data_IF_511534752783
#
_entry.id   IF_511534752783
#
_cell.length_a   1.000
_cell.length_b   1.000
_cell.length_c   1.000
_cell.angle_alpha   90.00
_cell.angle_beta   90.00
_cell.angle_gamma   90.00
#
_symmetry.space_group_name_H-M   'P 1'
#
loop_
_entity.id
_entity.type
_entity.pdbx_description
1 polymer ?
#
# COMPACT_ATOMS: atom_id res chain seq x y z
N UNK A 1 -9.04 -24.65 -3.21
CA UNK A 1 -7.89 -24.79 -2.38
C UNK A 1 -7.87 -23.88 -0.85
N UNK A 2 -7.75 -24.89 0.21
CA UNK A 2 -7.80 -24.29 1.45
C UNK A 2 -6.76 -22.76 1.60
N UNK A 3 -7.07 -22.05 2.39
CA UNK A 3 -5.78 -20.79 2.78
C UNK A 3 -6.35 -20.20 3.59
N UNK A 4 -5.25 -19.70 4.40
CA UNK A 4 -5.50 -18.77 5.72
C UNK A 4 -6.76 -17.72 5.37
N UNK A 5 -7.74 -17.36 5.63
CA UNK A 5 -8.48 -16.14 5.60
C UNK A 5 -10.04 -16.17 4.09
N UNK A 6 -9.56 -17.49 3.71
CA UNK A 6 -10.34 -17.97 2.37
C UNK A 6 -11.95 -17.23 2.60
N UNK A 7 -12.34 -17.33 3.73
CA UNK A 7 -13.69 -16.98 3.80
C UNK A 7 -14.14 -15.71 4.58
N UNK A 8 -12.67 -15.03 4.81
CA UNK A 8 -12.87 -13.26 5.08
C UNK A 8 -13.32 -13.00 3.59
N UNK A 9 -14.35 -11.81 3.97
CA UNK A 9 -14.88 -11.19 2.71
C UNK A 9 -13.96 -10.62 1.68
N UNK A 10 -13.63 -10.41 0.87
CA UNK A 10 -12.90 -9.47 -0.01
C UNK A 10 -12.72 -8.33 -0.24
N UNK A 11 -13.50 -7.55 0.84
CA UNK A 11 -12.95 -5.97 0.79
C UNK A 11 -13.21 -6.03 2.56
N UNK A 12 -11.30 -5.55 2.74
CA UNK A 12 -10.92 -5.16 4.17
C UNK A 12 -10.88 -3.51 3.98
N UNK A 13 -11.39 -2.88 5.21
CA UNK A 13 -11.56 -1.23 5.21
C UNK A 13 -10.01 -0.97 6.13
N UNK A 14 -9.35 -0.02 5.28
CA UNK A 14 -8.02 0.33 5.61
C UNK A 14 -7.96 1.74 5.94
N UNK A 15 -7.75 1.90 7.28
CA UNK A 15 -7.62 2.81 7.98
C UNK A 15 -6.34 4.14 8.55
N UNK A 16 -6.14 4.02 6.92
CA UNK A 16 -4.58 5.07 6.99
C UNK A 16 -5.68 6.53 6.51
N UNK A 17 -6.22 6.21 6.08
CA UNK A 17 -7.08 7.60 4.85
C UNK A 17 -8.86 7.88 5.66
N UNK A 18 -8.46 8.07 6.83
CA UNK A 18 -9.56 8.09 7.60
C UNK A 18 -9.87 8.93 7.37
N UNK A 19 -11.76 9.69 7.52
CA UNK A 19 -12.36 11.28 7.41
C UNK A 19 -11.41 12.11 8.03
N UNK A 20 -11.20 13.26 8.09
CA UNK A 20 -10.49 14.15 8.98
C UNK A 20 -11.37 15.19 9.01
N UNK A 21 -11.48 15.75 10.43
CA UNK A 21 -11.66 17.27 10.90
C UNK A 21 -10.30 18.39 10.78
N UNK A 22 -9.71 19.00 10.41
CA UNK A 22 -8.65 19.56 10.80
C UNK A 22 -7.70 17.93 10.36
N UNK A 23 -6.72 18.85 11.40
CA UNK A 23 -5.52 17.66 11.78
C UNK A 23 -6.39 16.07 13.04
N UNK A 24 -7.31 16.61 13.21
CA UNK A 24 -8.24 15.37 14.10
C UNK A 24 -9.31 14.56 13.36
N UNK A 25 -9.40 13.03 13.72
CA UNK A 25 -9.88 12.57 13.20
C UNK A 25 -11.82 12.28 13.31
N UNK A 26 -12.18 12.58 12.04
CA UNK A 26 -13.67 12.48 11.91
C UNK A 26 -14.55 11.55 12.68
N UNK A 27 -14.24 11.04 14.17
CA UNK A 27 -14.70 9.95 14.72
C UNK A 27 -16.67 9.81 14.47
N UNK A 28 -17.48 10.82 14.23
CA UNK A 28 -18.31 10.52 13.75
C UNK A 28 -18.99 9.80 12.86
N UNK A 29 -18.29 10.46 11.27
CA UNK A 29 -18.54 9.84 10.20
C UNK A 29 -17.53 8.36 10.45
N UNK A 30 -16.57 8.26 10.92
CA UNK A 30 -15.82 7.17 11.28
C UNK A 30 -16.55 6.13 11.59
N UNK A 31 -17.34 6.47 12.75
CA UNK A 31 -18.22 5.13 13.17
C UNK A 31 -19.72 4.85 12.24
N UNK A 32 -19.89 5.77 11.59
CA UNK A 32 -21.11 5.35 10.28
C UNK A 32 -20.50 4.70 9.15
N UNK A 33 -19.21 5.07 9.52
CA UNK A 33 -18.94 3.66 8.02
C UNK A 33 -18.22 2.73 8.71
N UNK A 34 -17.94 2.54 9.92
CA UNK A 34 -17.82 1.26 10.55
C UNK A 34 -19.15 0.32 10.40
N UNK A 35 -20.40 1.22 10.88
CA UNK A 35 -21.64 0.48 11.02
C UNK A 35 -21.93 0.05 9.52
N UNK A 36 -21.43 0.74 8.85
CA UNK A 36 -22.15 0.33 7.38
C UNK A 36 -21.43 -1.05 6.59
N UNK A 37 -19.95 -0.80 7.05
CA UNK A 37 -19.06 -1.63 6.67
C UNK A 37 -19.44 -3.28 7.44
N UNK A 38 -19.71 -3.27 8.72
CA UNK A 38 -20.26 -4.14 9.31
C UNK A 38 -21.40 -5.24 8.98
N UNK A 39 -22.43 -4.01 9.06
CA UNK A 39 -23.65 -4.03 9.00
C UNK A 39 -24.16 -4.67 6.74
N UNK A 40 -23.14 -4.43 6.29
CA UNK A 40 -22.91 -5.10 4.80
C UNK A 40 -22.06 -6.38 5.00
N UNK A 41 -21.49 -6.94 5.94
CA UNK A 41 -21.26 -8.18 6.38
C UNK A 41 -19.71 -8.23 6.33
N UNK A 42 -18.68 -7.40 5.70
CA UNK A 42 -17.72 -6.85 5.95
C UNK A 42 -17.05 -6.65 7.27
N UNK A 43 -16.09 -7.46 7.32
CA UNK A 43 -15.26 -7.67 8.80
C UNK A 43 -13.68 -7.37 8.89
N UNK A 44 -13.31 -6.99 8.06
CA UNK A 44 -11.68 -7.23 8.34
C UNK A 44 -11.09 -5.44 8.22
N UNK A 45 -10.52 -4.93 9.31
CA UNK A 45 -9.72 -3.63 9.77
C UNK A 45 -8.61 -3.75 9.51
N UNK A 46 -7.52 -2.75 8.66
CA UNK A 46 -6.49 -3.01 8.36
C UNK A 46 -5.95 -1.25 9.39
N UNK A 47 -5.01 -1.37 10.23
CA UNK A 47 -4.34 -0.10 10.91
C UNK A 47 -2.91 -0.65 10.68
N UNK A 48 -2.29 0.54 11.21
CA UNK A 48 -0.66 0.58 11.89
C UNK A 48 -0.55 1.32 13.28
N UNK A 49 0.62 1.08 13.38
CA UNK A 49 1.06 1.73 14.59
C UNK A 49 1.56 3.37 14.31
N UNK A 50 1.88 3.63 12.95
CA UNK A 50 2.19 5.49 12.92
C UNK A 50 1.17 5.78 11.91
N UNK A 51 -0.19 5.02 11.44
CA UNK A 51 -1.16 5.75 11.13
C UNK A 51 -1.66 7.18 11.54
N UNK A 52 -1.32 8.11 10.62
CA UNK A 52 -2.41 9.37 11.58
C UNK A 52 -1.56 9.75 12.62
N UNK A 53 -0.02 9.56 13.30
CA UNK A 53 0.81 9.43 14.02
C UNK A 53 0.28 8.72 15.27
N UNK A 54 -0.61 8.05 15.53
CA UNK A 54 -1.43 6.94 15.87
C UNK A 54 -2.59 7.38 16.06
N UNK A 55 -3.14 7.96 15.61
CA UNK A 55 -4.54 8.36 15.97
C UNK A 55 -5.64 7.30 15.00
N UNK A 56 -5.08 7.04 14.16
CA UNK A 56 -5.90 5.90 13.40
C UNK A 56 -5.94 4.51 14.56
N UNK A 57 -5.21 4.35 15.37
CA UNK A 57 -5.73 3.19 16.33
C UNK A 57 -6.35 3.29 17.60
N UNK A 58 -6.09 4.93 17.89
CA UNK A 58 -7.19 5.23 18.65
C UNK A 58 -8.67 5.76 18.02
N UNK A 59 -8.70 5.77 16.99
CA UNK A 59 -9.94 5.94 16.21
C UNK A 59 -10.50 4.47 15.76
N UNK A 60 -9.69 3.48 15.69
CA UNK A 60 -10.01 1.80 16.11
C UNK A 60 -10.63 2.21 17.43
N UNK A 61 -10.07 1.88 18.36
CA UNK A 61 -10.79 1.75 19.49
C UNK A 61 -12.01 2.06 19.75
N UNK A 62 -12.26 3.64 19.85
CA UNK A 62 -13.63 4.28 19.70
C UNK A 62 -14.52 4.01 18.41
N UNK A 63 -14.53 3.94 17.55
CA UNK A 63 -15.48 3.84 15.99
C UNK A 63 -15.88 1.88 16.53
N UNK A 64 -14.65 1.60 16.65
CA UNK A 64 -14.99 -0.35 16.47
C UNK A 64 -14.90 -0.80 17.63
N UNK A 65 -13.68 -1.18 18.75
CA UNK A 65 -13.47 -2.17 19.41
C UNK A 65 -14.57 -1.75 20.59
N UNK A 66 -14.46 -0.43 20.94
CA UNK A 66 -15.93 -0.25 22.35
C UNK A 66 -16.77 -0.55 21.71
N UNK A 67 -17.44 -0.92 20.64
CA UNK A 67 -19.03 -1.02 20.02
C UNK A 67 -19.37 -1.84 19.73
N UNK A 68 -18.31 -3.04 19.29
CA UNK A 68 -18.58 -4.63 18.95
C UNK A 68 -17.57 -4.91 19.33
N UNK A 69 -19.00 -6.32 19.62
CA UNK A 69 -18.30 -7.81 20.29
C UNK A 69 -17.00 -7.67 19.29
N UNK A 70 -15.80 -8.17 20.10
CA UNK A 70 -14.18 -8.43 19.90
C UNK A 70 -14.11 -9.86 18.45
N UNK A 71 -15.03 -10.78 18.87
CA UNK A 71 -14.77 -11.81 17.79
C UNK A 71 -16.11 -11.84 16.57
N UNK A 72 -16.11 -10.32 16.45
CA UNK A 72 -17.37 -10.16 14.97
C UNK A 72 -16.26 -9.30 14.01
N UNK A 73 -15.06 -9.35 14.59
CA UNK A 73 -14.32 -8.48 13.13
C UNK A 73 -12.94 -9.23 13.14
N UNK A 74 -12.41 -8.87 12.15
CA UNK A 74 -10.65 -9.51 12.20
C UNK A 74 -10.20 -7.61 12.75
N UNK A 75 -8.93 -7.53 13.41
CA UNK A 75 -8.19 -6.38 13.28
C UNK A 75 -6.69 -6.73 13.14
N UNK A 76 -5.95 -5.89 12.10
CA UNK A 76 -4.78 -5.93 11.75
C UNK A 76 -4.38 -4.39 12.17
N UNK A 77 -3.10 -4.96 12.78
CA UNK A 77 -2.04 -3.85 12.88
C UNK A 77 -0.68 -4.46 12.39
N UNK A 78 0.20 -3.02 12.76
CA UNK A 78 1.86 -3.26 12.02
C UNK A 78 2.47 -2.44 12.91
N UNK A 79 4.16 -3.46 13.39
CA UNK A 79 5.05 -3.03 14.11
C UNK A 79 6.03 -2.19 12.91
N UNK A 80 6.54 -0.82 12.94
CA UNK A 80 7.62 -0.50 12.15
C UNK A 80 8.77 -0.01 12.89
N UNK A 81 9.52 -1.62 13.50
CA UNK A 81 10.76 -1.08 13.75
C UNK A 81 12.34 -0.51 13.54
N UNK A 82 11.97 -0.16 12.37
CA UNK A 82 13.02 0.65 11.70
C UNK A 82 12.12 2.32 12.09
N UNK A 83 11.32 2.87 12.49
CA UNK A 83 10.49 3.78 12.60
C UNK A 83 10.88 4.62 13.96
N UNK A 84 12.53 4.51 14.92
CA UNK A 84 12.99 5.18 15.62
C UNK A 84 13.21 4.37 16.93
N UNK A 85 13.01 3.07 16.74
CA UNK A 85 13.35 2.45 18.06
C UNK A 85 15.09 2.19 17.69
N UNK A 86 15.47 2.61 19.18
CA UNK A 86 16.98 2.59 18.99
C UNK A 86 17.92 1.11 19.87
N UNK A 87 16.58 0.62 20.44
CA UNK A 87 16.93 -0.54 21.07
C UNK A 87 15.82 -1.91 20.87
N UNK A 88 15.79 -2.92 21.07
CA UNK A 88 14.85 -4.03 20.95
C UNK A 88 13.94 -4.29 21.84
N UNK A 89 13.69 -3.46 23.07
CA UNK A 89 13.28 -3.18 23.91
C UNK A 89 11.90 -1.94 23.64
N UNK A 90 12.52 -0.88 22.96
CA UNK A 90 11.32 -0.07 22.33
C UNK A 90 10.92 -0.82 21.27
N UNK A 91 11.17 -1.46 20.37
CA UNK A 91 10.41 -2.04 19.28
C UNK A 91 9.34 -2.72 19.49
N UNK A 92 10.31 -3.54 20.54
CA UNK A 92 8.72 -4.76 21.57
C UNK A 92 7.75 -3.81 22.23
N UNK A 93 7.95 -2.30 22.47
CA UNK A 93 6.75 -1.93 22.89
C UNK A 93 6.02 -1.37 22.16
N UNK A 94 6.16 -0.95 21.21
CA UNK A 94 5.09 -0.84 19.84
C UNK A 94 3.83 -1.72 19.88
N UNK A 95 4.41 -3.04 19.94
CA UNK A 95 3.05 -3.93 20.08
C UNK A 95 2.35 -3.88 21.56
N UNK A 96 2.70 -3.39 22.78
CA UNK A 96 1.75 -3.11 23.38
C UNK A 96 1.05 -2.01 23.55
N UNK A 97 2.36 -0.84 22.83
CA UNK A 97 1.44 0.70 22.73
C UNK A 97 0.35 0.20 21.60
N UNK A 98 0.32 -0.50 20.89
CA UNK A 98 -1.05 -0.86 19.83
C UNK A 98 -1.81 -1.62 20.66
N UNK A 99 -1.91 -2.32 21.30
CA UNK A 99 -2.85 -3.13 22.63
C UNK A 99 -3.40 -1.74 23.38
N UNK A 100 -2.78 -1.52 23.70
CA UNK A 100 -3.22 0.17 24.56
C UNK A 100 -3.77 1.04 23.83
N UNK A 101 -3.66 1.90 22.28
CA UNK A 101 -3.82 2.28 21.91
C UNK A 101 -5.70 1.76 21.27
N UNK A 102 -5.63 0.59 20.77
CA UNK A 102 -6.74 -0.15 19.98
C UNK A 102 -7.72 -0.65 20.98
N UNK A 103 -7.23 -0.94 22.77
CA UNK A 103 -7.91 -1.70 23.07
C UNK A 103 -8.45 -3.37 23.06
N UNK A 104 -8.05 -3.61 21.91
CA UNK A 104 -8.10 -4.51 21.66
C UNK A 104 -8.37 -6.25 21.92
N UNK A 105 -7.31 -5.66 22.60
CA UNK A 105 -6.72 -7.40 23.82
C UNK A 105 -6.09 -8.35 22.78
N UNK A 106 -6.28 -8.86 21.92
CA UNK A 106 -5.37 -8.97 20.55
C UNK A 106 -5.29 -8.61 19.24
N UNK A 107 -4.69 -9.03 18.44
CA UNK A 107 -4.91 -9.34 16.99
C UNK A 107 -4.93 -9.66 16.27
N UNK A 108 -5.66 -10.26 15.05
CA UNK A 108 -6.39 -11.42 14.28
C UNK A 108 -5.25 -11.57 13.30
N UNK A 109 -4.62 -10.17 12.86
CA UNK A 109 -3.44 -10.25 12.00
C UNK A 109 -2.45 -9.56 12.45
N UNK A 110 -1.06 -9.63 12.54
CA UNK A 110 -0.22 -8.81 12.63
C UNK A 110 1.26 -8.39 11.54
N UNK A 111 1.35 -7.56 11.11
CA UNK A 111 2.17 -7.44 10.07
C UNK A 111 3.94 -6.47 11.02
N UNK A 112 5.04 -7.16 10.53
CA UNK A 112 5.87 -6.78 9.96
C UNK A 112 6.31 -5.61 9.22
N UNK A 113 6.18 -4.38 9.40
CA UNK A 113 5.46 -2.99 8.70
C UNK A 113 6.92 -3.01 7.80
N UNK A 114 6.28 -2.91 6.81
CA UNK A 114 6.83 -2.57 5.52
C UNK A 114 8.42 -3.08 5.38
N UNK A 115 8.53 -4.21 5.28
CA UNK A 115 9.62 -5.02 4.64
C UNK A 115 10.28 -4.92 3.52
N UNK A 116 11.59 -5.12 3.28
CA UNK A 116 11.87 -4.53 2.55
C UNK A 116 13.63 -3.68 2.19
N UNK A 117 14.23 -3.43 1.42
CA UNK A 117 14.93 -2.43 1.58
C UNK A 117 16.11 -2.42 3.06
N UNK A 118 16.66 -1.44 3.55
CA UNK A 118 17.70 -1.08 4.19
C UNK A 118 16.50 -1.57 5.96
N UNK A 119 14.80 -1.42 5.26
CA UNK A 119 13.79 -1.43 6.80
C UNK A 119 14.25 -3.23 7.25
N UNK A 120 14.36 -3.67 6.70
CA UNK A 120 14.63 -5.25 7.28
C UNK A 120 15.64 -5.86 8.17
N UNK A 121 16.05 -4.96 8.16
CA UNK A 121 17.50 -5.21 8.97
C UNK A 121 17.49 -4.99 10.55
N UNK A 122 16.26 -3.66 11.22
CA UNK A 122 15.54 -3.29 11.77
C UNK A 122 14.85 -4.57 12.83
N UNK A 123 14.35 -5.34 11.99
CA UNK A 123 13.55 -6.61 12.62
C UNK A 123 14.48 -7.65 13.31
N UNK A 124 15.21 -7.55 12.09
CA UNK A 124 16.70 -8.35 12.36
C UNK A 124 17.46 -8.52 13.73
N UNK A 125 17.72 -7.01 13.60
CA UNK A 125 18.76 -6.58 14.99
C UNK A 125 17.60 -6.73 16.10
N UNK A 126 16.85 -5.98 16.28
CA UNK A 126 15.77 -6.19 17.73
C UNK A 126 15.24 -7.74 17.36
N UNK A 127 15.56 -8.33 16.61
CA UNK A 127 15.05 -10.08 17.10
C UNK A 127 13.17 -10.00 17.33
N UNK A 128 12.64 -9.12 16.28
CA UNK A 128 11.22 -9.05 16.00
C UNK A 128 10.08 -10.09 15.58
N UNK A 129 11.21 -10.88 13.96
CA UNK A 129 10.88 -11.93 13.96
C UNK A 129 10.15 -12.99 14.84
N UNK A 130 11.29 -13.51 16.13
CA UNK A 130 10.92 -14.51 17.00
C UNK A 130 9.62 -13.32 18.30
N UNK A 131 10.10 -12.56 18.67
CA UNK A 131 9.16 -12.41 19.54
C UNK A 131 7.83 -11.82 18.90
N UNK A 132 7.79 -11.85 17.28
CA UNK A 132 6.08 -11.38 17.23
C UNK A 132 5.63 -13.50 17.03
N UNK A 133 6.51 -14.48 16.92
CA UNK A 133 5.76 -15.72 17.15
C UNK A 133 5.62 -16.27 18.64
N UNK A 134 6.38 -15.51 19.27
CA UNK A 134 6.34 -15.90 21.14
C UNK A 134 5.13 -14.98 21.48
N UNK A 135 4.93 -13.67 20.88
CA UNK A 135 3.60 -13.40 21.16
C UNK A 135 2.22 -13.77 20.57
N UNK A 136 2.06 -14.36 19.35
CA UNK A 136 1.43 -15.50 18.81
C UNK A 136 1.08 -16.75 19.98
N UNK A 137 2.14 -17.27 20.20
CA UNK A 137 2.36 -18.13 21.31
C UNK A 137 1.02 -17.93 22.60
N UNK A 138 1.51 -16.76 23.28
CA UNK A 138 0.89 -15.71 24.25
C UNK A 138 -0.33 -15.96 23.55
N UNK A 139 -0.84 -16.20 22.90
CA UNK A 139 -2.59 -15.48 22.40
C UNK A 139 -2.47 -14.05 22.31
N UNK A 140 -1.76 -13.14 22.23
CA UNK A 140 -1.81 -12.06 21.54
C UNK A 140 -1.93 -11.45 20.58
N UNK A 141 -1.68 -12.34 19.08
CA UNK A 141 -1.26 -12.92 17.85
C UNK A 141 -2.43 -13.64 17.11
N UNK A 142 -3.00 -13.81 16.34
CA UNK A 142 -3.49 -15.15 15.79
C UNK A 142 -2.46 -15.54 14.50
N UNK A 143 -2.42 -14.38 13.90
CA UNK A 143 -1.62 -14.94 12.29
C UNK A 143 -0.62 -13.28 12.25
N UNK A 144 0.56 -14.23 11.80
CA UNK A 144 1.83 -13.41 11.46
C UNK A 144 2.28 -13.07 10.23
N UNK A 145 2.49 -12.13 9.38
CA UNK A 145 3.35 -11.97 8.24
C UNK A 145 3.85 -10.16 8.59
N UNK A 146 3.85 -9.97 7.01
CA UNK A 146 4.56 -8.61 7.04
C UNK A 146 3.80 -8.01 5.76
N UNK A 147 3.99 -6.60 5.59
CA UNK A 147 3.69 -5.45 4.60
C UNK A 147 5.14 -5.88 3.67
N UNK A 148 5.42 -5.60 2.27
CA UNK A 148 6.43 -5.76 1.92
C UNK A 148 6.41 -4.70 0.52
N UNK A 149 7.47 -3.72 0.27
CA UNK A 149 7.76 -2.90 -0.70
C UNK A 149 9.28 -2.97 -1.64
N UNK A 150 9.65 -3.83 -1.68
CA UNK A 150 10.73 -4.04 -2.44
C UNK A 150 10.09 -5.09 -3.86
N UNK A 151 11.41 -5.20 -4.31
CA UNK A 151 11.69 -6.35 -5.70
C UNK A 151 11.25 -7.82 -5.74
N UNK A 152 10.90 -8.61 -6.36
CA UNK A 152 10.28 -9.86 -6.04
C UNK A 152 11.39 -10.67 -5.49
N UNK A 153 12.92 -10.17 -5.83
CA UNK A 153 13.93 -11.37 -6.00
C UNK A 153 13.92 -11.17 -4.13
N UNK A 154 14.11 -10.15 -3.82
CA UNK A 154 14.35 -9.65 -1.98
C UNK A 154 12.95 -10.23 -1.46
N UNK A 155 11.90 -10.59 -2.08
CA UNK A 155 10.94 -11.43 -1.47
C UNK A 155 11.14 -12.81 -1.16
N UNK A 156 11.20 -12.72 -2.21
CA UNK A 156 11.91 -14.70 -2.60
C UNK A 156 12.68 -15.07 -1.45
N UNK A 157 13.98 -14.27 -1.31
CA UNK A 157 15.02 -14.31 0.14
C UNK A 157 14.14 -14.15 1.14
N UNK A 158 13.67 -13.25 1.29
CA UNK A 158 13.08 -12.83 2.80
C UNK A 158 11.74 -14.13 3.05
N UNK A 159 10.81 -14.90 2.23
CA UNK A 159 10.00 -15.91 2.42
C UNK A 159 10.52 -17.21 2.68
N UNK A 160 11.88 -17.46 1.74
CA UNK A 160 12.93 -18.49 2.42
C UNK A 160 13.50 -18.46 3.68
N UNK A 161 13.99 -16.99 3.90
CA UNK A 161 14.57 -16.92 5.13
C UNK A 161 13.37 -17.29 6.43
N UNK A 162 12.47 -16.50 6.18
CA UNK A 162 11.15 -16.64 7.17
C UNK A 162 9.68 -17.14 6.57
N UNK A 163 10.18 -18.74 6.65
CA UNK A 163 9.29 -19.21 6.23
C UNK A 163 7.55 -19.55 6.78
N UNK A 164 8.14 -19.21 8.59
CA UNK A 164 6.89 -19.07 9.69
C UNK A 164 6.27 -17.80 9.44
N UNK A 165 6.24 -17.30 8.76
CA UNK A 165 5.44 -15.95 8.42
C UNK A 165 4.18 -16.94 7.58
N UNK A 166 2.74 -16.20 8.15
CA UNK A 166 1.77 -16.98 7.43
C UNK A 166 1.20 -16.18 6.01
N UNK A 167 1.55 -14.80 6.34
CA UNK A 167 0.71 -14.39 5.14
C UNK A 167 1.83 -13.28 4.61
N UNK A 168 1.23 -12.55 3.18
CA UNK A 168 2.36 -11.24 2.72
C UNK A 168 1.39 -10.41 2.77
N UNK A 169 1.21 -8.95 2.53
CA UNK A 169 0.79 -7.81 2.29
C UNK A 169 1.43 -7.21 1.16
N UNK A 170 0.58 -7.05 0.09
CA UNK A 170 1.71 -6.69 -2.01
C UNK A 170 0.82 -5.18 -1.77
N UNK A 171 1.27 -4.49 -2.49
CA UNK A 171 0.88 -3.58 -3.29
C UNK A 171 0.45 -4.06 -4.69
N UNK A 172 -0.59 -4.01 -4.66
CA UNK A 172 -1.26 -4.80 -6.09
C UNK A 172 -2.48 -3.94 -6.40
N UNK A 173 -2.06 -3.59 -7.90
CA UNK A 173 -3.34 -2.80 -9.02
C UNK A 173 -2.72 -2.98 -10.45
N UNK A 174 -4.20 -2.75 -11.10
CA UNK A 174 -4.06 -3.48 -12.86
C UNK A 174 -2.74 -2.00 -13.06
N UNK A 175 -2.55 -1.16 -12.62
CA UNK A 175 -1.37 0.17 -13.40
C UNK A 175 -0.01 -0.72 -12.63
N UNK A 176 0.25 -1.28 -11.91
CA UNK A 176 1.39 -1.56 -11.32
C UNK A 176 1.56 -3.31 -11.51
N UNK A 177 0.77 -3.49 -12.38
CA UNK A 177 0.69 -4.95 -12.61
C UNK A 177 2.02 -5.60 -13.25
N UNK A 178 2.31 -4.38 -14.30
CA UNK A 178 3.92 -5.24 -15.17
C UNK A 178 4.92 -4.13 -14.85
N UNK A 179 4.71 -3.42 -14.09
CA UNK A 179 5.48 -2.03 -13.60
C UNK A 179 7.14 -2.52 -12.73
N UNK A 180 8.07 -2.21 -13.77
CA UNK A 180 9.10 -2.79 -13.11
C UNK A 180 9.51 -2.43 -11.80
N UNK A 181 9.28 -0.89 -11.55
CA UNK A 181 9.57 -0.42 -9.66
C UNK A 181 8.77 -0.97 -9.09
N UNK A 182 7.80 -1.34 -8.88
CA UNK A 182 6.33 -2.09 -8.09
C UNK A 182 6.85 -3.35 -8.23
N UNK A 183 6.73 -4.20 -9.09
CA UNK A 183 7.16 -5.93 -9.38
C UNK A 183 5.62 -6.23 -9.07
N UNK A 184 4.35 -5.72 -9.09
CA UNK A 184 3.09 -6.30 -8.54
C UNK A 184 2.74 -7.80 -8.75
N UNK A 185 3.08 -8.20 -10.00
CA UNK A 185 2.78 -9.84 -10.42
C UNK A 185 3.68 -10.61 -10.36
N UNK A 186 5.02 -10.30 -10.42
CA UNK A 186 6.47 -10.88 -10.12
C UNK A 186 6.04 -11.15 -8.68
N UNK A 187 5.91 -10.05 -7.81
CA UNK A 187 5.97 -10.20 -6.11
C UNK A 187 4.43 -11.20 -5.75
N UNK A 188 3.42 -11.07 -6.38
CA UNK A 188 2.41 -11.90 -6.38
C UNK A 188 2.70 -13.33 -6.50
N UNK A 189 3.20 -13.66 -7.33
CA UNK A 189 3.97 -14.73 -8.07
C UNK A 189 4.92 -15.65 -7.11
N UNK A 190 5.75 -14.85 -6.37
CA UNK A 190 6.65 -15.26 -5.57
C UNK A 190 6.03 -15.56 -4.33
N UNK A 191 5.20 -14.86 -3.80
CA UNK A 191 4.08 -15.32 -2.60
C UNK A 191 3.25 -16.67 -3.01
N UNK A 192 2.16 -16.32 -4.16
CA UNK A 192 2.20 -18.10 -4.58
C UNK A 192 3.03 -18.90 -4.60
N UNK A 193 4.36 -19.35 -5.06
CA UNK A 193 5.08 -19.99 -4.96
C UNK A 193 5.64 -20.46 -3.70
N UNK A 194 5.67 -19.53 -2.95
CA UNK A 194 6.06 -19.95 -0.97
C UNK A 194 4.25 -20.64 -0.73
N UNK A 195 3.31 -20.52 -1.31
CA UNK A 195 2.15 -20.73 -0.36
C UNK A 195 1.75 -19.96 0.69
N UNK A 196 2.09 -18.74 0.32
CA UNK A 196 1.68 -17.39 0.95
C UNK A 196 0.03 -16.93 0.52
N UNK A 197 -0.86 -17.12 1.30
CA UNK A 197 -1.93 -15.99 0.82
C UNK A 197 -1.60 -14.44 0.86
N UNK A 198 -2.34 -13.76 0.38
CA UNK A 198 -1.86 -12.46 0.04
C UNK A 198 -2.81 -11.40 0.61
N UNK A 199 -2.86 -10.13 1.31
CA UNK A 199 -3.34 -9.26 1.46
C UNK A 199 -3.21 -7.83 0.52
N UNK A 200 -4.15 -7.63 0.29
CA UNK A 200 -3.72 -6.20 -1.33
C UNK A 200 -4.11 -5.12 -0.70
N UNK A 201 -2.89 -4.02 -0.73
CA UNK A 201 -2.89 -2.71 -0.18
C UNK A 201 -2.81 -2.12 -1.49
N UNK A 202 -3.29 -0.78 -1.69
CA UNK A 202 -3.39 0.28 -2.78
C UNK A 202 -4.11 -0.86 -3.89
N UNK A 203 -5.44 -1.15 -3.94
CA UNK A 203 -5.97 -1.62 -5.33
C UNK A 203 -6.46 -0.51 -5.97
N UNK A 204 -6.19 0.40 -5.18
CA UNK A 204 -6.73 1.82 -6.06
C UNK A 204 -5.49 3.15 -6.18
N UNK A 205 -4.32 2.55 -6.05
CA UNK A 205 -2.98 3.02 -6.61
C UNK A 205 -3.20 4.38 -5.58
N UNK A 206 -3.43 4.28 -4.35
CA UNK A 206 -4.19 6.03 -3.51
C UNK A 206 -5.29 6.63 -4.33
N UNK A 207 -5.82 6.38 -4.71
CA UNK A 207 -6.97 7.77 -5.52
C UNK A 207 -7.00 7.81 -7.09
N UNK A 208 -5.73 7.39 -7.55
CA UNK A 208 -5.46 7.98 -8.94
C UNK A 208 -6.11 7.14 -10.17
N UNK A 209 -6.78 5.58 -9.40
CA UNK A 209 -7.29 4.54 -10.14
C UNK A 209 -8.84 5.57 -10.20
N UNK A 210 -8.67 5.70 -9.14
CA UNK A 210 -10.81 6.43 -9.06
C UNK A 210 -11.15 7.77 -9.87
N UNK A 211 -10.10 7.85 -10.61
CA UNK A 211 -9.78 9.22 -11.52
C UNK A 211 -9.01 9.23 -12.74
N UNK A 212 -9.10 8.24 -12.83
CA UNK A 212 -7.78 7.62 -14.27
C UNK A 212 -7.83 8.57 -15.53
N UNK A 213 -6.60 8.71 -16.09
CA UNK A 213 -6.97 9.39 -17.26
C UNK A 213 -7.85 9.05 -18.27
N UNK A 214 -8.46 10.32 -18.87
CA UNK A 214 -9.97 9.91 -19.97
C UNK A 214 -9.62 9.16 -20.49
N UNK A 215 -8.04 8.34 -21.65
CA UNK A 215 -7.59 8.02 -22.22
C UNK A 215 -8.64 6.42 -21.69
N UNK A 216 -7.96 6.04 -20.69
CA UNK A 216 -7.86 4.68 -19.92
C UNK A 216 -9.35 4.66 -19.14
N UNK A 217 -10.43 6.31 -18.55
CA UNK A 217 -11.30 6.26 -18.48
C UNK A 217 -12.58 5.60 -19.76
N UNK A 218 -12.60 6.08 -20.74
CA UNK A 218 -12.63 6.35 -21.95
C UNK A 218 -12.85 4.21 -22.55
N UNK A 219 -11.68 3.30 -22.50
CA UNK A 219 -11.65 2.12 -22.55
C UNK A 219 -12.60 1.36 -21.27
N UNK A 220 -12.61 1.76 -20.20
CA UNK A 220 -13.53 0.91 -18.75
C UNK A 220 -14.89 1.05 -19.03
N UNK A 221 -15.09 2.55 -19.51
CA UNK A 221 -16.70 3.18 -19.48
C UNK A 221 -17.13 2.09 -20.92
N UNK A 222 -16.22 2.05 -21.93
CA UNK A 222 -17.18 2.13 -23.04
C UNK A 222 -17.35 -0.11 -23.15
N UNK A 223 -16.81 -0.20 -22.22
CA UNK A 223 -16.61 -1.87 -22.10
C UNK A 223 -18.06 -2.27 -21.00
N UNK A 224 -18.33 -1.27 -19.89
CA UNK A 224 -19.20 -0.98 -19.14
C UNK A 224 -19.71 -0.03 -18.25
N UNK A 225 -20.60 1.19 -19.08
CA UNK A 225 -20.68 2.02 -18.93
C UNK A 225 -21.80 2.49 -17.42
N UNK A 226 -22.27 1.22 -17.02
CA UNK A 226 -22.98 1.42 -16.01
C UNK A 226 -21.69 1.20 -14.51
N UNK A 227 -20.71 0.90 -14.59
CA UNK A 227 -19.55 0.50 -13.72
C UNK A 227 -18.94 1.71 -13.10
N UNK A 228 -18.59 2.24 -11.84
CA UNK A 228 -17.61 2.82 -11.98
C UNK A 228 -16.31 2.61 -11.90
N UNK A 229 -15.59 3.77 -11.93
CA UNK A 229 -13.92 3.24 -12.01
C UNK A 229 -13.68 2.91 -11.30
N UNK A 230 -13.63 2.62 -10.07
CA UNK A 230 -12.81 2.06 -9.18
C UNK A 230 -13.42 0.60 -9.12
N UNK A 231 -14.49 0.61 -9.35
CA UNK A 231 -14.92 -1.11 -9.34
C UNK A 231 -14.25 -2.07 -10.09
N UNK A 232 -13.48 -1.47 -11.22
CA UNK A 232 -12.62 -2.31 -11.81
C UNK A 232 -11.45 -2.75 -11.59
N UNK A 233 -10.67 -1.49 -10.51
CA UNK A 233 -9.45 -2.14 -9.93
C UNK A 233 -9.49 -2.72 -8.73
N UNK A 234 -10.68 -2.54 -7.60
CA UNK A 234 -10.88 -3.48 -6.71
C UNK A 234 -11.60 -4.54 -7.11
N UNK A 235 -12.03 -5.06 -8.57
CA UNK A 235 -12.36 -6.40 -8.45
C UNK A 235 -11.25 -7.22 -9.49
N UNK A 236 -10.59 -6.31 -10.25
CA UNK A 236 -9.07 -6.57 -10.35
C UNK A 236 -8.19 -7.27 -9.30
N UNK A 237 -8.10 -6.52 -8.56
CA UNK A 237 -7.47 -7.28 -7.09
C UNK A 237 -7.88 -8.28 -6.59
N UNK A 238 -9.51 -8.43 -6.69
CA UNK A 238 -10.06 -9.16 -5.87
C UNK A 238 -10.08 -10.78 -6.62
N UNK A 239 -9.63 -10.82 -8.10
CA UNK A 239 -10.10 -11.85 -8.81
C UNK A 239 -8.63 -12.55 -8.70
N UNK A 240 -7.64 -12.29 -8.12
CA UNK A 240 -6.55 -13.22 -8.22
C UNK A 240 -6.60 -14.33 -7.17
N UNK A 241 -6.22 -14.98 -7.37
CA UNK A 241 -5.81 -16.37 -6.31
C UNK A 241 -5.39 -16.55 -5.21
N UNK A 242 -5.77 -16.90 -3.85
CA UNK A 242 -5.03 -17.09 -2.78
C UNK A 242 -5.37 -15.60 -2.17
N UNK A 243 -5.91 -14.80 -2.04
CA UNK A 243 -6.28 -13.04 -1.70
C UNK A 243 -6.86 -13.52 -0.71
N UNK A 244 -6.99 -13.41 0.94
CA UNK A 244 -7.05 -12.65 2.02
C UNK A 244 -8.55 -12.01 1.56
N UNK A 245 -8.27 -10.84 1.33
CA UNK A 245 -9.01 -9.24 1.64
C UNK A 245 -8.49 -8.25 0.20
N UNK A 246 -9.15 -7.39 -0.11
CA UNK A 246 -8.19 -6.22 -0.45
C UNK A 246 -8.17 -4.76 0.02
N UNK A 247 -7.58 -4.22 0.63
CA UNK A 247 -7.77 -3.13 1.10
C UNK A 247 -8.02 -1.84 0.65
N UNK A 248 -9.20 -1.48 0.53
CA UNK A 248 -9.90 0.11 0.12
C UNK A 248 -9.46 0.93 1.22
N UNK A 249 -8.79 2.34 1.40
CA UNK A 249 -8.80 3.14 1.94
C UNK A 249 -9.61 3.96 1.11
N UNK A 250 -10.89 4.26 2.36
CA UNK A 250 -12.09 5.14 1.84
C UNK A 250 -12.66 6.11 3.05
N UNK A 251 -12.45 7.61 2.49
CA UNK A 251 -12.53 8.90 3.55
C UNK A 251 -14.26 9.24 3.38
N UNK A 252 -14.89 8.89 2.47
CA UNK A 252 -16.16 9.70 2.51
C UNK A 252 -16.84 8.73 2.82
N UNK A 253 -18.00 8.70 3.23
CA UNK A 253 -19.84 7.51 3.07
C UNK A 253 -19.91 7.51 1.57
N UNK A 254 -19.62 7.79 1.04
CA UNK A 254 -19.87 8.13 -0.53
C UNK A 254 -18.80 7.02 -1.07
N UNK A 255 -18.08 6.58 -0.94
CA UNK A 255 -16.50 6.05 -1.03
C UNK A 255 -16.86 4.19 -0.56
N UNK A 256 -17.54 4.50 0.93
CA UNK A 256 -17.41 3.30 1.12
C UNK A 256 -18.87 3.11 0.49
N UNK A 257 -19.81 3.37 0.44
CA UNK A 257 -21.18 2.86 -0.33
C UNK A 257 -21.05 2.40 -1.54
N UNK A 258 -20.38 3.02 -2.33
CA UNK A 258 -19.97 2.48 -3.72
C UNK A 258 -18.97 1.55 -3.47
N UNK A 259 -17.64 1.50 -2.83
CA UNK A 259 -17.08 -0.35 -2.63
C UNK A 259 -17.71 -1.15 -1.90
N UNK A 260 -18.65 -1.12 -0.94
CA UNK A 260 -19.71 -1.72 -0.84
C UNK A 260 -20.72 -2.19 -1.80
N UNK A 261 -21.11 -1.60 -2.58
CA UNK A 261 -21.84 -1.83 -3.53
C UNK A 261 -20.81 -3.42 -4.49
N UNK A 262 -20.25 -2.57 -4.98
CA UNK A 262 -18.97 -3.52 -6.13
C UNK A 262 -18.89 -4.57 -5.16
N UNK A 263 -18.40 -4.64 -3.51
CA UNK A 263 -17.15 -6.35 -3.18
C UNK A 263 -18.86 -6.79 -2.33
N UNK A 264 -20.42 -6.50 -2.08
CA UNK A 264 -21.51 -7.27 -2.18
C UNK A 264 -21.55 -8.40 -3.14
N UNK A 265 -21.58 -7.67 -4.22
CA UNK A 265 -22.18 -8.74 -5.47
C UNK A 265 -20.88 -9.17 -5.80
N UNK A 266 -19.34 -8.96 -5.42
CA UNK A 266 -18.11 -9.50 -5.94
C UNK A 266 -18.92 -10.80 -6.83
N UNK A 267 -17.77 -10.35 -8.21
CA UNK A 267 -17.44 -11.90 -9.40
C UNK A 267 -16.27 -11.41 -9.78
N UNK A 268 -15.14 -12.40 -9.25
CA UNK A 268 -13.96 -12.40 -10.69
C UNK A 268 -14.49 -11.61 -11.85
N UNK A 269 -13.33 -11.15 -12.60
CA UNK A 269 -13.13 -10.77 -13.73
C UNK A 269 -13.28 -11.78 -15.00
N UNK A 270 -14.25 -11.67 -15.64
CA UNK A 270 -14.17 -12.29 -16.85
C UNK A 270 -13.71 -12.57 -17.84
N UNK A 271 -12.87 -13.10 -18.49
CA UNK A 271 -11.50 -13.10 -19.64
C UNK A 271 -11.97 -12.13 -20.31
N UNK A 272 -12.68 -11.50 -20.66
CA UNK A 272 -13.24 -10.74 -21.33
C UNK A 272 -12.76 -8.90 -20.46
N UNK A 273 -13.24 -9.23 -19.43
CA UNK A 273 -13.04 -7.87 -18.34
C UNK A 273 -11.67 -7.44 -18.21
N UNK A 274 -10.87 -8.94 -17.75
CA UNK A 274 -9.43 -8.52 -18.10
C UNK A 274 -9.16 -7.96 -19.23
N UNK A 275 -9.21 -8.80 -20.48
CA UNK A 275 -8.51 -8.35 -21.34
C UNK A 275 -9.28 -6.29 -22.17
N UNK A 276 -9.69 -6.19 -20.72
CA UNK A 276 -10.23 -4.32 -21.00
C UNK A 276 -9.23 -3.74 -20.06
N UNK A 277 -9.07 -4.63 -18.88
CA UNK A 277 -8.15 -4.10 -18.48
C UNK A 277 -7.03 -4.07 -18.34
N UNK A 278 -6.30 -4.67 -19.35
CA UNK A 278 -5.07 -4.93 -20.29
C UNK A 278 -5.04 -3.55 -21.03
N UNK A 279 -6.17 -3.76 -21.53
CA UNK A 279 -6.31 -2.37 -22.76
C UNK A 279 -6.21 -0.74 -21.83
N UNK A 280 -6.70 -0.81 -20.19
CA UNK A 280 -6.75 -0.05 -19.68
C UNK A 280 -5.33 0.51 -19.44
N UNK A 281 -4.07 -0.66 -18.64
CA UNK A 281 -3.15 -0.81 -18.27
C UNK A 281 -2.51 0.17 -19.75
N UNK A 282 -2.50 -0.89 -20.96
CA UNK A 282 -1.59 -0.31 -22.32
C UNK A 282 -1.68 1.18 -22.77
N UNK A 283 -3.11 2.14 -22.38
CA UNK A 283 -3.17 3.20 -22.76
C UNK A 283 -2.34 4.08 -21.71
N UNK A 284 -2.81 3.28 -20.42
CA UNK A 284 -1.61 4.30 -19.35
C UNK A 284 -0.15 3.84 -19.81
N UNK A 285 0.18 3.19 -20.28
CA UNK A 285 1.81 2.98 -20.75
C UNK A 285 2.00 3.63 -21.41
N UNK A 286 0.84 4.26 -22.14
CA UNK A 286 0.91 5.31 -23.35
C UNK A 286 1.16 6.70 -23.32
N UNK A 287 0.71 6.78 -22.29
CA UNK A 287 0.92 8.59 -21.51
C UNK A 287 2.44 8.95 -21.37
N UNK A 288 2.47 9.96 -22.17
CA UNK A 288 3.76 10.76 -21.57
C UNK A 288 4.70 10.49 -20.13
N UNK A 289 5.64 9.99 -20.15
CA UNK A 289 6.36 9.42 -18.67
C UNK A 289 7.41 9.37 -18.72
N UNK A 290 8.19 9.59 -17.44
CA UNK A 290 9.77 9.84 -17.62
C UNK A 290 10.26 8.14 -17.34
N UNK A 291 10.55 7.42 -18.49
CA UNK A 291 11.11 5.99 -18.41
C UNK A 291 11.88 5.38 -17.50
N UNK A 292 11.94 5.84 -15.87
CA UNK A 292 12.41 5.66 -14.71
C UNK A 292 12.94 3.99 -14.94
N UNK A 293 13.54 2.74 -14.45
CA UNK A 293 13.44 1.99 -13.56
C UNK A 293 13.81 1.69 -12.29
N UNK A 294 13.84 3.18 -12.17
CA UNK A 294 14.70 2.78 -10.37
C UNK A 294 15.51 2.30 -10.54
N UNK A 295 17.06 1.98 -10.90
CA UNK A 295 17.82 1.06 -10.94
C UNK A 295 19.28 2.02 -9.85
N UNK A 296 18.38 3.05 -9.02
CA UNK A 296 19.99 3.83 -7.88
C UNK A 296 21.35 4.02 -8.73
N UNK A 297 21.36 3.83 -9.67
CA UNK A 297 22.34 4.02 -10.13
C UNK A 297 23.18 5.64 -9.77
N UNK A 298 22.13 6.65 -10.55
CA UNK A 298 22.49 7.54 -10.65
C UNK A 298 22.62 8.50 -8.97
N UNK A 299 22.43 7.81 -8.04
CA UNK A 299 21.93 8.66 -6.56
C UNK A 299 23.24 8.57 -5.84
N UNK A 300 23.89 7.24 -5.87
CA UNK A 300 25.21 7.18 -5.57
C UNK A 300 26.40 8.14 -5.98
N UNK A 301 26.38 8.83 -6.85
CA UNK A 301 27.37 9.45 -7.68
C UNK A 301 26.44 10.97 -7.31
N UNK A 302 25.58 11.44 -6.51
CA UNK A 302 24.65 12.74 -6.88
C UNK A 302 25.56 13.49 -5.77
N UNK A 303 26.13 14.36 -5.51
CA UNK A 303 27.11 15.12 -5.08
C UNK A 303 25.64 16.06 -3.44
N UNK A 304 24.92 16.15 -4.32
CA UNK A 304 23.39 16.85 -3.22
C UNK A 304 22.52 15.84 -3.14
N UNK A 305 22.98 14.50 -3.18
CA UNK A 305 22.07 13.33 -2.32
C UNK A 305 20.73 13.73 -3.13
N UNK A 306 20.41 13.89 -4.49
CA UNK A 306 19.18 13.93 -4.55
C UNK A 306 18.17 12.45 -4.90
N UNK A 307 17.38 12.15 -4.12
CA UNK A 307 16.71 10.93 -4.31
C UNK A 307 15.98 10.91 -5.91
N UNK A 308 16.72 11.22 -7.01
CA UNK A 308 16.48 11.28 -8.26
C UNK A 308 15.77 10.19 -9.23
N UNK A 309 15.27 8.64 -8.44
CA UNK A 309 14.17 7.83 -9.16
C UNK A 309 12.99 8.63 -8.26
N UNK A 310 13.23 8.96 -7.00
CA UNK A 310 11.70 9.46 -5.83
C UNK A 310 11.04 10.64 -6.75
N UNK A 311 12.05 11.24 -7.19
CA UNK A 311 11.80 12.64 -8.08
C UNK A 311 10.76 12.18 -8.96
N UNK A 312 11.25 11.52 -9.88
CA UNK A 312 10.84 10.78 -11.41
C UNK A 312 9.10 10.21 -11.15
N UNK A 313 9.47 9.63 -10.01
CA UNK A 313 8.09 8.61 -9.73
C UNK A 313 7.20 10.08 -9.06
N UNK A 314 7.57 11.20 -8.47
CA UNK A 314 6.35 12.17 -8.07
C UNK A 314 6.09 13.04 -9.13
N UNK A 315 6.99 13.27 -10.01
CA UNK A 315 6.82 13.79 -11.61
C UNK A 315 5.84 12.99 -12.80
N UNK A 316 6.26 11.95 -12.48
CA UNK A 316 5.25 10.61 -12.97
C UNK A 316 4.12 10.63 -12.87
N UNK A 317 3.54 10.88 -11.51
CA UNK A 317 2.20 11.10 -11.11
C UNK A 317 1.45 12.71 -11.36
N UNK A 318 2.37 13.64 -11.84
CA UNK A 318 1.95 14.64 -12.03
C UNK A 318 1.71 14.22 -13.62
N UNK A 319 2.55 13.81 -14.41
CA UNK A 319 2.09 13.60 -16.05
C UNK A 319 1.42 12.81 -16.42
N UNK A 320 1.20 11.58 -15.79
CA UNK A 320 0.51 10.57 -15.88
C UNK A 320 -0.96 10.62 -15.69
N UNK A 321 -1.13 11.34 -14.48
CA UNK A 321 -2.44 11.29 -13.75
C UNK A 321 -2.89 13.32 -13.77
N UNK A 322 -2.56 13.96 -14.22
CA UNK A 322 -2.37 15.25 -13.81
C UNK A 322 -2.56 15.69 -12.22
N UNK A 323 -2.50 14.72 -11.53
CA UNK A 323 -2.33 15.65 -9.90
C UNK A 323 -1.57 15.61 -9.39
N UNK A 324 -1.17 16.94 -9.55
CA UNK A 324 -0.23 18.19 -9.18
C UNK A 324 0.30 18.07 -7.46
N UNK A 325 -1.26 17.84 -6.82
CA UNK A 325 -1.04 17.65 -5.07
C UNK A 325 -0.83 16.49 -4.61
N UNK A 326 -0.95 15.73 -5.42
CA UNK A 326 -0.54 14.03 -4.94
C UNK A 326 0.96 14.09 -5.43
N UNK A 327 1.26 14.49 -6.50
CA UNK A 327 2.99 14.49 -6.86
C UNK A 327 3.66 15.37 -5.67
N UNK A 328 3.22 16.37 -5.06
CA UNK A 328 4.11 17.22 -4.44
C UNK A 328 3.97 16.19 -3.20
N UNK A 329 2.97 15.76 -2.67
CA UNK A 329 3.28 15.19 -1.71
C UNK A 329 4.02 13.78 -1.62
N UNK A 330 3.71 13.26 -2.57
CA UNK A 330 5.08 12.24 -3.32
C UNK A 330 6.55 12.48 -3.17
N UNK A 331 6.39 13.93 -3.46
CA UNK A 331 7.88 14.35 -3.87
C UNK A 331 8.01 15.37 -2.44
N UNK A 332 7.54 15.44 -1.17
CA UNK A 332 8.05 15.54 -0.52
C UNK A 332 8.29 14.76 0.65
N UNK A 333 7.76 12.99 0.28
CA UNK A 333 7.98 11.92 0.76
C UNK A 333 9.18 11.81 0.48
N UNK A 334 10.00 12.04 -0.85
CA UNK A 334 10.84 10.98 -1.30
C UNK A 334 12.14 12.30 -1.11
N UNK A 335 12.19 13.26 -1.07
CA UNK A 335 13.26 14.51 -0.25
C UNK A 335 13.24 14.53 0.63
N UNK A 336 12.79 14.40 1.59
CA UNK A 336 12.60 13.99 3.12
C UNK A 336 14.31 13.91 3.90
N UNK A 337 14.87 15.17 4.32
CA UNK A 337 15.90 14.83 4.83
C UNK A 337 16.99 14.11 3.94
N UNK A 338 16.58 14.32 2.30
CA UNK A 338 17.43 14.53 1.18
C UNK A 338 17.70 15.64 0.41
N UNK A 339 18.59 15.83 -0.85
CA UNK A 339 18.94 16.80 -1.65
C UNK A 339 17.19 17.36 -2.21
N UNK A 340 16.80 18.36 -2.88
CA UNK A 340 15.31 18.61 -3.65
C UNK A 340 16.18 18.76 -5.21
N UNK A 341 15.28 18.29 -5.85
CA UNK A 341 15.64 18.56 -7.58
C UNK A 341 16.08 20.16 -7.74
N UNK A 342 15.71 21.09 -6.97
CA UNK A 342 15.91 22.18 -7.28
C UNK A 342 17.81 22.69 -6.65
N UNK A 343 18.06 21.61 -5.96
CA UNK A 343 19.56 21.50 -5.34
C UNK A 343 20.89 21.11 -6.66
N UNK A 344 20.33 20.90 -7.78
CA UNK A 344 20.38 20.15 -8.72
C UNK A 344 22.23 21.08 -9.32
N UNK A 345 23.39 20.52 -9.17
CA UNK A 345 24.50 21.57 -9.51
C UNK A 345 24.65 21.46 -11.44
N UNK A 346 23.94 20.36 -11.79
CA UNK A 346 24.02 19.95 -13.44
C UNK A 346 25.48 19.40 -13.40
N UNK A 347 26.33 18.62 -12.62
CA UNK A 347 27.50 18.07 -13.02
C UNK A 347 27.13 16.70 -13.69
N UNK A 348 26.30 16.50 -14.34
CA UNK A 348 25.91 15.41 -15.75
C UNK A 348 26.61 14.09 -14.58
N UNK A 349 27.13 13.77 -13.72
CA UNK A 349 27.27 12.32 -13.39
C UNK A 349 26.11 10.84 -12.96
N UNK A 350 25.06 11.79 -12.96
CA UNK A 350 23.73 11.02 -13.16
C UNK A 350 23.36 10.48 -14.39
N UNK A 351 23.78 11.41 -15.65
CA UNK A 351 23.04 11.24 -16.95
C UNK A 351 24.39 10.08 -17.35
N UNK A 352 25.49 10.15 -17.06
CA UNK A 352 26.63 9.66 -17.77
C UNK A 352 26.25 8.03 -16.91
N UNK A 353 25.58 7.83 -15.76
CA UNK A 353 25.38 6.10 -15.48
C UNK A 353 24.00 5.84 -15.76
N UNK A 354 23.03 6.42 -16.31
CA UNK A 354 21.83 6.05 -16.86
C UNK A 354 21.85 5.02 -17.88
N UNK A 355 21.43 4.05 -17.26
CA UNK A 355 21.19 2.83 -18.47
C UNK A 355 19.77 2.80 -19.01
N UNK A 356 19.15 4.48 -19.05
CA UNK A 356 17.81 4.65 -20.00
C UNK A 356 18.26 6.05 -20.55
N UNK A 357 19.39 6.27 -20.25
CA UNK A 357 19.91 7.55 -21.23
C UNK A 357 19.13 9.07 -21.00
N UNK A 358 18.23 9.01 -20.11
CA UNK A 358 17.33 9.88 -19.09
C UNK A 358 18.30 11.44 -19.66
N UNK A 359 17.92 12.43 -20.11
CA UNK A 359 17.60 13.57 -19.74
C UNK A 359 18.19 14.22 -17.86
N UNK A 360 18.06 14.05 -17.37
CA UNK A 360 17.87 13.82 -15.50
C UNK A 360 18.19 14.99 -15.36
N UNK A 361 19.31 16.03 -15.39
CA UNK A 361 19.30 17.41 -15.51
C UNK A 361 17.98 18.05 -15.63
N UNK A 362 17.60 17.85 -16.81
CA UNK A 362 16.30 18.99 -17.27
C UNK A 362 15.11 18.28 -16.63
N UNK A 363 14.81 16.81 -16.78
CA UNK A 363 13.81 16.24 -16.11
C UNK A 363 13.49 16.85 -14.82
N UNK A 364 14.76 16.93 -13.56
CA UNK A 364 14.93 17.48 -12.28
C UNK A 364 14.63 19.09 -12.11
N UNK A 365 14.90 20.07 -13.21
CA UNK A 365 14.43 21.27 -13.76
C UNK A 365 12.85 21.17 -13.62
N UNK A 366 12.42 20.43 -14.51
CA UNK A 366 11.21 20.37 -14.90
C UNK A 366 10.14 20.03 -13.31
N UNK A 367 10.92 19.06 -12.42
CA UNK A 367 10.40 18.76 -11.31
C UNK A 367 10.16 19.60 -9.85
N UNK A 368 11.33 20.33 -10.25
CA UNK A 368 11.47 21.71 -9.36
C UNK A 368 10.15 22.81 -9.94
N UNK A 369 9.95 22.86 -10.94
CA UNK A 369 9.15 23.80 -11.42
C UNK A 369 7.81 23.79 -10.82
N UNK A 370 7.28 21.93 -11.14
CA UNK A 370 6.20 21.94 -10.73
C UNK A 370 6.02 21.26 -9.38
N UNK A 371 7.05 20.84 -8.72
CA UNK A 371 6.67 20.27 -7.53
C UNK A 371 7.42 20.86 -6.14
N UNK A 372 7.70 21.86 -6.63
CA UNK A 372 8.69 22.80 -5.07
C UNK A 372 7.53 23.92 -5.50
#
# INVERSE_FOLDING_TARGET
MEYLGKDIPKLGFGLMRLPMLGEEVDLEQTKQMVDKFLEAGFTYFDTAYGYLGGKSEEAVKTALVDRYPRESFQLATKLPAWAGAQTADEAKEMLQTSLRRTGAGYFDFYLLHNCGDDRTQAFDKFGIWDYALEMKEKGLLKHVGFSFHDKADVLDELLTKHPEMEFVQLQINYADWEDDNVQSRRCYEVARKHNKPVIIMEPVKGGLLADPPETVAQVLKAAAPEKDLPSWALRFAASLEGIITVLSGMSTLEQMEQNLATMKEFSPLSAQEQAVVAQAREALASLPSIPCTSCQYCVKGCPQGIPIPGVFSAMNTHLIYGNTERAKGNYGFATRGKGKASDCIQCGQCESVCPQHISIIQQLQQAAEVLE
#
